data_IF_145795905784
#
_entry.id   IF_145795905784
#
_cell.length_a   1.000
_cell.length_b   1.000
_cell.length_c   1.000
_cell.angle_alpha   90.00
_cell.angle_beta   90.00
_cell.angle_gamma   90.00
#
_symmetry.space_group_name_H-M   'P 1'
#
loop_
_entity.id
_entity.type
_entity.pdbx_description
1 polymer ?
#
# COMPACT_ATOMS: atom_id res chain seq x y z
N UNK A 1 3.68 -14.65 -8.35
CA UNK A 1 2.99 -13.33 -8.76
C UNK A 1 3.19 -12.64 -7.62
N UNK A 2 3.11 -11.33 -7.75
CA UNK A 2 3.47 -10.33 -6.73
C UNK A 2 2.57 -10.74 -5.17
N UNK A 3 1.51 -10.27 -5.69
CA UNK A 3 0.48 -11.20 -4.18
C UNK A 3 0.60 -12.09 -3.56
N UNK A 4 1.02 -13.17 -4.14
CA UNK A 4 1.31 -14.39 -3.74
C UNK A 4 2.26 -14.61 -2.83
N UNK A 5 3.52 -13.95 -2.77
CA UNK A 5 4.43 -13.84 -1.54
C UNK A 5 4.63 -12.48 -0.96
N UNK A 6 3.47 -11.78 -0.52
CA UNK A 6 3.22 -11.18 0.39
C UNK A 6 3.43 -11.52 1.71
N UNK A 7 2.94 -10.47 2.66
CA UNK A 7 3.02 -11.17 4.36
C UNK A 7 1.31 -10.69 4.53
N UNK A 8 0.68 -9.82 3.90
CA UNK A 8 -0.74 -9.16 3.68
C UNK A 8 -1.23 -8.79 2.34
N UNK A 9 -2.04 -8.94 2.08
CA UNK A 9 -2.86 -8.36 0.94
C UNK A 9 -4.09 -8.07 1.55
N UNK A 10 -4.85 -7.06 1.04
CA UNK A 10 -6.41 -6.57 1.09
C UNK A 10 -6.65 -6.25 -0.46
N UNK A 11 -7.93 -7.02 -0.54
CA UNK A 11 -8.23 -6.69 -1.85
C UNK A 11 -9.87 -6.04 -2.09
N UNK A 12 -9.94 -5.48 -2.95
CA UNK A 12 -11.45 -4.63 -3.12
C UNK A 12 -12.10 -5.44 -4.54
N UNK A 13 -13.47 -5.95 -4.08
CA UNK A 13 -14.52 -6.32 -5.28
C UNK A 13 -15.36 -6.15 -5.79
N UNK A 14 -15.63 -6.25 -6.89
CA UNK A 14 -16.69 -6.04 -7.18
C UNK A 14 -17.78 -6.56 -7.81
N UNK A 15 -18.35 -7.42 -7.40
CA UNK A 15 -18.87 -9.29 -7.79
C UNK A 15 -17.79 -9.67 -7.70
N UNK A 16 -17.59 -10.16 -9.21
CA UNK A 16 -16.39 -11.61 -9.40
C UNK A 16 -15.41 -10.71 -9.71
N UNK A 17 -15.17 -9.57 -10.09
CA UNK A 17 -13.36 -8.36 -10.29
C UNK A 17 -13.14 -7.97 -9.23
N UNK A 18 -11.87 -8.49 -9.66
CA UNK A 18 -10.88 -7.65 -8.19
C UNK A 18 -10.46 -6.31 -8.98
N UNK A 19 -11.28 -4.94 -8.43
CA UNK A 19 -10.83 -3.26 -8.68
C UNK A 19 -9.64 -3.54 -8.12
N UNK A 20 -9.83 -3.15 -6.90
CA UNK A 20 -7.84 -2.63 -6.34
C UNK A 20 -7.50 -3.56 -5.57
N UNK A 21 -6.52 -3.15 -4.80
CA UNK A 21 -5.57 -4.41 -3.73
C UNK A 21 -4.66 -3.43 -2.90
N UNK A 22 -3.84 -3.43 -1.91
CA UNK A 22 -3.41 -3.17 -1.07
C UNK A 22 -2.23 -4.59 -1.13
N UNK A 23 -1.05 -4.06 -0.90
CA UNK A 23 0.14 -5.39 -0.34
C UNK A 23 0.67 -5.02 0.74
N UNK A 24 1.49 -5.56 1.63
CA UNK A 24 2.18 -5.41 2.29
C UNK A 24 3.50 -6.69 2.41
N UNK A 25 4.77 -6.12 2.62
CA UNK A 25 5.92 -7.25 3.35
C UNK A 25 6.34 -6.29 4.31
N UNK A 26 6.55 -8.11 5.46
CA UNK A 26 7.57 -7.36 6.72
C UNK A 26 8.57 -8.39 7.14
N UNK A 27 8.82 -7.66 8.28
CA UNK A 27 10.04 -8.65 9.06
C UNK A 27 9.82 -8.73 10.19
N UNK A 28 8.05 -9.27 10.21
CA UNK A 28 7.48 -9.63 11.21
C UNK A 28 7.73 -9.37 12.88
N UNK A 29 8.50 -8.92 12.78
CA UNK A 29 8.94 -7.94 14.13
C UNK A 29 8.72 -6.13 14.44
N UNK A 30 9.27 -5.46 13.68
CA UNK A 30 9.32 -4.12 13.61
C UNK A 30 8.94 -3.55 12.55
N UNK A 31 9.39 -3.82 11.38
CA UNK A 31 8.68 -2.85 9.99
C UNK A 31 8.19 -3.80 9.16
N UNK A 32 6.73 -2.99 8.11
CA UNK A 32 6.11 -3.32 6.91
C UNK A 32 6.56 -2.43 6.31
N UNK A 33 6.11 -3.14 4.78
CA UNK A 33 6.57 -2.30 4.19
C UNK A 33 5.48 -2.46 2.86
N UNK A 34 4.82 -0.96 2.05
CA UNK A 34 3.58 -1.20 1.47
C UNK A 34 4.03 -0.83 0.32
N UNK A 35 4.38 -1.89 -0.90
CA UNK A 35 4.96 -1.42 -1.99
C UNK A 35 3.74 -1.51 -3.06
N UNK A 36 2.80 -1.85 -2.99
CA UNK A 36 1.65 -1.64 -4.02
C UNK A 36 0.26 -0.82 -3.32
N UNK A 37 -0.13 0.15 -4.01
CA UNK A 37 -1.81 0.32 -4.06
C UNK A 37 -2.44 0.11 -5.20
N UNK A 38 -3.20 -0.12 -5.89
CA UNK A 38 -3.77 -0.30 -7.20
C UNK A 38 -5.63 -0.28 -7.30
N UNK A 39 -6.09 0.81 -7.88
CA UNK A 39 -7.53 0.79 -7.64
C UNK A 39 -7.44 1.26 -9.53
N UNK A 40 -8.26 -0.23 -10.10
CA UNK A 40 -8.47 0.33 -11.57
C UNK A 40 -9.35 1.82 -12.24
N UNK A 41 -8.84 2.07 -13.17
CA UNK A 41 -9.22 3.53 -13.34
C UNK A 41 -10.56 3.59 -13.57
N UNK A 42 -11.80 2.97 -13.72
CA UNK A 42 -12.90 3.06 -13.58
C UNK A 42 -13.69 3.64 -12.10
N UNK A 43 -12.83 3.04 -11.15
CA UNK A 43 -13.90 2.74 -9.67
C UNK A 43 -12.46 3.78 -9.02
N UNK A 44 -11.75 4.49 -9.66
CA UNK A 44 -11.02 5.91 -8.88
C UNK A 44 -11.85 6.91 -8.12
N UNK A 45 -11.01 7.88 -7.43
CA UNK A 45 -11.62 8.39 -6.41
C UNK A 45 -13.29 8.10 -6.21
N UNK A 46 -13.98 7.23 -5.35
CA UNK A 46 -14.87 6.59 -4.72
C UNK A 46 -14.47 6.05 -3.35
N UNK A 47 -13.13 6.31 -2.90
CA UNK A 47 -12.90 6.38 -1.82
C UNK A 47 -12.02 5.27 -1.71
N UNK A 48 -11.81 4.13 -2.41
CA UNK A 48 -11.57 2.79 -2.42
C UNK A 48 -9.86 2.83 -2.27
N UNK A 49 -9.65 3.56 -2.54
CA UNK A 49 -8.10 3.43 -2.20
C UNK A 49 -7.46 3.87 -0.36
N UNK A 50 -8.50 4.91 -0.31
CA UNK A 50 -8.41 5.27 1.13
C UNK A 50 -9.01 4.10 2.27
N UNK A 51 -10.24 3.55 1.52
CA UNK A 51 -10.35 2.29 2.75
C UNK A 51 -9.38 1.23 2.45
N UNK A 52 -8.69 1.01 1.43
CA UNK A 52 -7.83 0.03 1.65
C UNK A 52 -6.10 0.13 2.34
N UNK A 53 -6.01 1.49 2.24
CA UNK A 53 -5.04 2.31 3.41
C UNK A 53 -5.24 1.50 4.73
N UNK A 54 -6.52 2.68 5.17
CA UNK A 54 -7.01 2.50 6.43
C UNK A 54 -7.11 0.92 6.88
N UNK A 55 -7.33 0.03 6.07
CA UNK A 55 -7.66 -1.39 6.66
C UNK A 55 -6.00 -2.31 6.43
N UNK A 56 -4.79 -1.57 5.88
CA UNK A 56 -4.22 -2.14 5.88
C UNK A 56 -3.42 -1.65 7.19
N UNK A 57 -3.14 -0.45 7.14
CA UNK A 57 -2.92 0.12 8.42
C UNK A 57 -3.84 -0.53 9.88
N UNK A 58 -4.43 -0.88 10.02
CA UNK A 58 -5.16 -1.41 10.49
C UNK A 58 -4.43 -2.65 11.00
N UNK A 59 -4.24 -3.68 10.07
CA UNK A 59 -3.71 -4.96 9.99
C UNK A 59 -2.27 -4.64 10.61
N UNK A 60 -1.59 -3.74 10.53
CA UNK A 60 -0.51 -3.60 10.47
C UNK A 60 -0.01 -3.02 11.96
N UNK A 61 -0.92 -2.88 13.00
CA UNK A 61 -1.24 -1.86 13.74
C UNK A 61 0.48 -2.39 14.58
N UNK A 62 0.19 -3.24 15.01
CA UNK A 62 1.60 -3.70 16.03
C UNK A 62 2.85 -3.36 15.19
N UNK A 63 3.11 -3.17 14.01
CA UNK A 63 4.33 -2.87 13.84
C UNK A 63 4.47 -1.39 14.08
N UNK A 64 5.80 -1.00 14.77
CA UNK A 64 6.93 0.11 15.10
C UNK A 64 6.60 1.32 13.87
N UNK A 65 7.12 0.46 12.71
CA UNK A 65 7.58 1.02 10.77
C UNK A 65 6.78 0.83 10.37
N UNK A 66 5.81 1.60 9.43
CA UNK A 66 5.19 1.28 8.23
C UNK A 66 5.36 2.19 7.46
N UNK A 67 6.25 1.75 6.23
CA UNK A 67 6.32 2.89 5.65
C UNK A 67 6.24 2.37 3.82
N UNK A 68 6.15 3.31 2.90
CA UNK A 68 6.04 3.26 2.06
C UNK A 68 6.53 4.58 0.95
N UNK A 69 6.90 3.61 -0.59
CA UNK A 69 7.17 5.20 -1.37
C UNK A 69 5.80 5.68 -2.33
N UNK A 70 5.86 6.83 -2.74
CA UNK A 70 4.70 7.47 -3.21
C UNK A 70 5.27 8.29 -4.04
N UNK A 71 4.67 8.64 -5.33
CA UNK A 71 5.01 10.03 -6.15
C UNK A 71 4.50 11.03 -5.23
N UNK A 72 4.91 12.21 -5.63
CA UNK A 72 4.66 13.32 -4.59
C UNK A 72 3.48 14.12 -5.08
N UNK A 73 2.58 14.31 -5.88
CA UNK A 73 1.31 14.65 -5.84
C UNK A 73 0.21 13.14 -4.69
N UNK A 74 0.83 12.30 -4.73
CA UNK A 74 0.15 11.59 -3.57
C UNK A 74 0.49 11.76 -2.04
N UNK A 75 1.72 12.73 -1.82
CA UNK A 75 2.13 12.88 -0.18
C UNK A 75 0.70 13.23 0.82
N UNK A 76 -0.20 13.99 -0.11
CA UNK A 76 -1.21 14.39 0.52
C UNK A 76 -2.57 13.50 0.84
N UNK A 77 -2.57 12.72 0.44
CA UNK A 77 -3.42 11.49 0.20
C UNK A 77 -2.82 10.58 1.59
N UNK A 78 -1.51 10.76 2.11
CA UNK A 78 -0.90 9.28 2.63
C UNK A 78 -1.08 10.40 3.86
N UNK A 79 -0.82 11.62 4.03
CA UNK A 79 -1.07 12.68 5.36
C UNK A 79 -2.40 12.42 5.99
N UNK A 80 -3.41 12.69 4.95
CA UNK A 80 -4.33 12.52 5.40
C UNK A 80 -5.41 11.49 6.20
N UNK A 81 -4.39 9.98 5.84
CA UNK A 81 -4.65 9.34 6.75
C UNK A 81 -3.70 8.65 7.85
N UNK A 82 -3.04 9.78 7.99
CA UNK A 82 -2.30 9.87 9.47
C UNK A 82 -0.82 9.31 8.99
N UNK A 83 -0.32 9.27 7.99
CA UNK A 83 1.05 9.27 7.46
C UNK A 83 1.38 10.61 7.37
N UNK A 84 2.96 10.46 7.68
CA UNK A 84 4.29 11.39 7.71
C UNK A 84 5.00 11.18 6.70
N UNK A 85 5.44 12.39 6.08
CA UNK A 85 6.20 12.74 5.18
C UNK A 85 8.05 12.57 5.75
N UNK A 86 8.48 11.30 5.28
CA UNK A 86 10.28 11.94 5.54
C UNK A 86 11.18 11.45 4.40
N UNK A 87 12.63 11.65 4.28
CA UNK A 87 13.11 11.64 3.18
C UNK A 87 13.45 10.04 2.86
N UNK A 88 13.51 9.60 2.10
CA UNK A 88 13.57 7.97 1.90
C UNK A 88 14.96 8.25 0.44
N UNK A 89 16.12 7.28 0.16
CA UNK A 89 16.58 6.79 -0.55
C UNK A 89 16.16 5.62 -0.99
N UNK A 90 16.52 5.07 -2.41
CA UNK A 90 15.85 4.07 -2.94
C UNK A 90 17.22 3.81 -4.13
N UNK A 91 17.28 2.65 -4.37
CA UNK A 91 17.94 2.11 -4.93
C UNK A 91 16.97 0.94 -6.21
N UNK A 92 17.26 1.13 -7.57
CA UNK A 92 16.27 -0.17 -8.26
C UNK A 92 17.53 -0.68 -9.36
N UNK A 93 17.00 -1.44 -9.37
CA UNK A 93 17.79 -2.94 -9.92
C UNK A 93 16.68 -3.30 -11.62
N UNK A 94 16.75 -2.36 -12.45
CA UNK A 94 15.88 -2.02 -13.68
C UNK A 94 15.78 -3.14 -14.77
N UNK A 95 17.12 -4.08 -14.65
CA UNK A 95 17.29 -4.73 -15.53
C UNK A 95 16.94 -6.38 -14.44
N UNK A 96 16.10 -6.64 -13.52
CA UNK A 96 15.56 -7.10 -13.12
C UNK A 96 13.53 -7.61 -13.27
N UNK A 97 13.15 -6.86 -13.87
CA UNK A 97 12.34 -6.96 -13.78
C UNK A 97 11.33 -7.39 -15.07
#
# INVERSE_FOLDING_TARGET
>A
SILKNCDYVIVAMDGGRMIGFINAISDKTLAAYIPLLEVIPEYRKQGIGSELVKRMLEKLKDYYMIDLCCDENLESFYRRLGMSKVTGIIKRNYDRI
#
